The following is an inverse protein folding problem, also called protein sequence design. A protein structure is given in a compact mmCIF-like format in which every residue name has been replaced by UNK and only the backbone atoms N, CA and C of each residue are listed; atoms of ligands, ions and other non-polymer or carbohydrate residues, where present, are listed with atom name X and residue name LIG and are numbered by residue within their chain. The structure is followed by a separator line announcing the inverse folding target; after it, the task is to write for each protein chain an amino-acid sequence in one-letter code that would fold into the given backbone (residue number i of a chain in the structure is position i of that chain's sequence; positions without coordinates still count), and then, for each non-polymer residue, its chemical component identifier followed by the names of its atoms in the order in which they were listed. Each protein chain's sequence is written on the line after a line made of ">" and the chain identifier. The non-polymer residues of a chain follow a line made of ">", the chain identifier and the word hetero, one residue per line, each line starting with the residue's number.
data_IF_892031253856
#
_entry.id   IF_892031253856
#
_cell.length_a   1.000
_cell.length_b   1.000
_cell.length_c   1.000
_cell.angle_alpha   90.00
_cell.angle_beta   90.00
_cell.angle_gamma   90.00
#
_symmetry.space_group_name_H-M   'P 1'
#
loop_
_entity.id
_entity.type
_entity.pdbx_description
1 polymer ?
#
# COMPACT_ATOMS: atom_id res chain seq x y z
N UNK A 1 36.17 17.50 26.34
CA UNK A 1 35.82 18.40 26.10
C UNK A 1 34.92 18.59 26.35
N UNK A 2 34.24 19.05 27.65
CA UNK A 2 32.51 18.85 28.37
C UNK A 2 31.94 20.14 27.38
N UNK A 3 31.13 19.70 26.20
CA UNK A 3 30.11 20.99 26.06
C UNK A 3 29.57 22.28 26.93
N UNK A 4 29.51 23.14 26.77
CA UNK A 4 28.80 23.96 27.88
C UNK A 4 27.39 23.09 28.04
N UNK A 5 27.02 23.37 29.23
CA UNK A 5 25.39 23.02 29.61
C UNK A 5 24.21 23.73 28.75
N UNK A 6 24.35 24.73 28.36
CA UNK A 6 23.92 25.72 27.39
C UNK A 6 23.68 25.31 26.11
N UNK A 7 25.04 24.96 25.60
CA UNK A 7 25.14 24.49 24.33
C UNK A 7 24.55 22.68 23.83
N UNK A 8 24.43 21.89 24.90
CA UNK A 8 23.77 20.86 24.67
C UNK A 8 22.52 20.63 25.19
N UNK A 9 21.87 21.52 26.00
CA UNK A 9 20.31 22.00 26.21
C UNK A 9 19.82 22.06 24.89
N UNK A 10 20.74 23.37 23.84
CA UNK A 10 20.08 24.07 22.54
C UNK A 10 20.65 22.84 21.65
N UNK A 11 21.29 21.67 21.66
CA UNK A 11 21.60 20.70 20.74
C UNK A 11 19.80 20.00 20.80
N UNK A 12 19.99 19.08 22.06
CA UNK A 12 18.93 18.48 22.64
C UNK A 12 17.48 19.48 22.00
N UNK A 13 17.36 20.27 22.33
CA UNK A 13 15.68 21.14 22.01
C UNK A 13 15.93 21.21 20.36
N UNK A 14 16.79 21.21 19.38
CA UNK A 14 16.84 21.31 18.27
C UNK A 14 16.60 19.80 17.51
N UNK A 15 17.25 18.60 18.18
CA UNK A 15 16.88 17.27 17.90
C UNK A 15 15.66 16.72 18.23
N UNK A 16 14.58 17.29 19.38
CA UNK A 16 13.54 17.53 19.61
C UNK A 16 12.24 18.08 18.94
N UNK A 17 12.87 19.27 18.35
CA UNK A 17 11.95 19.76 17.43
C UNK A 17 11.95 19.09 16.41
N UNK A 18 13.03 18.79 15.48
CA UNK A 18 13.37 18.30 14.77
C UNK A 18 12.56 16.69 14.65
N UNK A 19 12.30 15.61 15.77
CA UNK A 19 11.65 14.67 15.75
C UNK A 19 10.23 15.13 15.70
N UNK A 20 9.86 15.96 16.47
CA UNK A 20 8.43 16.43 16.36
C UNK A 20 8.03 16.81 15.00
N UNK A 21 8.39 17.34 14.36
CA UNK A 21 8.21 18.09 12.81
C UNK A 21 8.01 16.66 11.59
N UNK A 22 9.20 15.81 12.42
CA UNK A 22 9.03 14.56 11.69
C UNK A 22 7.77 13.93 11.57
N UNK A 23 7.48 13.07 13.23
CA UNK A 23 6.26 12.84 13.36
C UNK A 23 5.32 13.32 13.20
N UNK A 24 4.85 14.95 12.87
CA UNK A 24 3.81 15.19 12.64
C UNK A 24 3.61 15.58 11.17
N UNK A 25 4.79 15.17 10.26
CA UNK A 25 5.02 15.29 8.90
C UNK A 25 4.22 13.80 8.70
N UNK A 26 5.05 12.51 8.99
CA UNK A 26 4.59 11.47 8.93
C UNK A 26 3.34 11.19 8.73
N UNK A 27 2.38 11.65 10.13
CA UNK A 27 0.66 11.73 10.31
C UNK A 27 0.55 11.89 9.32
N UNK A 28 0.57 13.34 8.61
CA UNK A 28 0.02 14.05 8.00
C UNK A 28 -0.20 13.55 6.46
N UNK A 29 1.11 12.69 6.22
CA UNK A 29 1.36 12.17 4.76
C UNK A 29 0.33 10.95 4.93
N UNK A 30 0.57 10.10 5.92
CA UNK A 30 -0.68 8.81 6.34
C UNK A 30 -2.02 8.93 6.47
N UNK A 31 -2.40 9.94 6.56
CA UNK A 31 -3.89 10.12 7.12
C UNK A 31 -4.15 11.01 5.86
N UNK A 32 -3.99 11.62 5.61
CA UNK A 32 -4.28 12.41 4.18
C UNK A 32 -4.22 11.48 2.29
N UNK A 33 -5.46 11.31 2.26
CA UNK A 33 -5.47 10.40 0.91
C UNK A 33 -5.33 11.47 0.16
N UNK A 34 -4.19 11.22 -0.87
CA UNK A 34 -3.87 12.15 -2.03
C UNK A 34 -5.33 11.73 -3.38
N UNK A 35 -5.64 10.23 -3.55
CA UNK A 35 -6.42 9.78 -4.89
C UNK A 35 -7.07 8.76 -4.02
N UNK A 36 -8.14 8.11 -4.30
CA UNK A 36 -8.60 6.98 -3.78
C UNK A 36 -9.69 6.01 -5.19
N UNK A 37 -9.51 4.85 -5.16
CA UNK A 37 -9.76 4.38 -6.37
C UNK A 37 -9.66 2.67 -6.17
N UNK A 38 -10.43 2.02 -7.28
CA UNK A 38 -10.35 0.76 -7.15
C UNK A 38 -9.33 -0.22 -8.54
N UNK A 39 -8.81 -1.36 -8.20
CA UNK A 39 -8.16 -2.11 -9.33
C UNK A 39 -8.34 -3.42 -9.33
N UNK A 40 -8.56 -4.03 -10.36
CA UNK A 40 -8.84 -5.51 -10.15
C UNK A 40 -7.78 -6.46 -10.69
N UNK A 41 -7.18 -7.50 -10.68
CA UNK A 41 -6.39 -8.33 -10.98
C UNK A 41 -6.17 -9.42 -10.57
N UNK A 42 -5.33 -10.16 -10.87
CA UNK A 42 -5.10 -11.84 -10.50
C UNK A 42 -3.52 -11.00 -9.36
N UNK A 43 -3.71 -11.60 -8.12
CA UNK A 43 -2.80 -11.39 -7.29
C UNK A 43 -1.48 -12.39 -7.34
N UNK A 44 -0.63 -12.08 -8.02
CA UNK A 44 0.59 -12.52 -8.46
C UNK A 44 1.49 -13.30 -7.03
N UNK A 45 1.83 -12.02 -6.36
CA UNK A 45 3.11 -11.67 -5.03
C UNK A 45 2.03 -11.15 -3.96
N UNK A 46 2.61 -11.74 -2.80
CA UNK A 46 2.40 -11.14 -1.76
C UNK A 46 3.09 -11.64 -0.48
N UNK A 47 3.91 -10.26 0.23
CA UNK A 47 5.41 -11.09 1.03
C UNK A 47 5.45 -9.60 1.74
N UNK A 48 5.96 -10.22 3.14
CA UNK A 48 5.91 -9.72 3.77
C UNK A 48 7.91 -9.05 4.08
N UNK A 49 8.00 -7.71 3.45
CA UNK A 49 9.27 -7.37 3.24
C UNK A 49 9.86 -6.32 3.99
N UNK A 50 11.15 -5.89 4.27
CA UNK A 50 11.79 -4.79 4.74
C UNK A 50 12.60 -5.68 5.80
N UNK A 51 13.64 -4.17 5.72
CA UNK A 51 14.82 -4.77 6.99
C UNK A 51 15.26 -4.52 8.52
N UNK A 52 14.18 -3.20 8.72
CA UNK A 52 14.33 -2.30 9.60
C UNK A 52 12.56 -2.62 9.95
N UNK A 53 11.47 -2.40 9.75
CA UNK A 53 10.38 -2.66 9.65
C UNK A 53 9.60 -3.39 8.45
N UNK A 54 9.16 -4.22 9.23
CA UNK A 54 8.15 -5.37 7.56
C UNK A 54 6.82 -5.08 7.18
N UNK A 55 6.85 -4.81 6.40
CA UNK A 55 5.54 -4.07 5.71
C UNK A 55 5.38 -5.24 4.58
N UNK A 56 3.63 -5.73 4.61
CA UNK A 56 3.07 -6.40 3.60
C UNK A 56 2.86 -5.30 2.28
N UNK A 57 3.24 -6.13 1.16
CA UNK A 57 3.46 -5.76 -0.04
C UNK A 57 2.96 -6.56 -1.36
N UNK A 58 1.86 -6.19 -1.81
CA UNK A 58 1.41 -7.35 -3.04
C UNK A 58 1.25 -6.56 -4.22
N UNK A 59 1.40 -7.71 -5.26
CA UNK A 59 1.68 -6.67 -6.68
C UNK A 59 -0.16 -7.60 -7.05
N UNK A 60 -0.78 -7.03 -8.13
CA UNK A 60 -1.49 -7.27 -9.09
C UNK A 60 -1.44 -7.48 -10.20
N UNK A 61 -1.56 -8.21 -11.04
CA UNK A 61 -1.32 -7.78 -12.89
C UNK A 61 -2.66 -7.44 -13.43
N UNK A 62 -2.94 -6.41 -13.87
CA UNK A 62 -4.18 -5.32 -14.52
C UNK A 62 -3.80 -6.61 -15.70
N UNK A 63 -5.08 -7.17 -16.32
CA UNK A 63 -5.14 -7.96 -17.18
C UNK A 63 -5.35 -6.68 -18.38
N UNK A 64 -4.45 -6.54 -18.99
CA UNK A 64 -4.18 -5.42 -20.04
C UNK A 64 -4.43 -6.27 -21.74
N UNK A 65 -5.45 -6.59 -22.16
CA UNK A 65 -5.81 -7.19 -23.39
C UNK A 65 -5.18 -9.14 -23.47
N UNK A 66 -5.83 -9.95 -24.08
CA UNK A 66 -4.85 -10.97 -24.72
C UNK A 66 -3.72 -10.53 -25.63
N UNK A 67 -2.38 -11.03 -25.49
CA UNK A 67 -1.41 -11.01 -25.87
C UNK A 67 -0.33 -9.86 -25.72
N UNK A 68 -0.88 -8.84 -24.73
CA UNK A 68 -0.07 -7.74 -24.37
C UNK A 68 0.46 -7.87 -22.51
N UNK A 69 1.86 -7.43 -22.08
CA UNK A 69 2.23 -7.77 -21.15
C UNK A 69 1.40 -7.45 -20.26
N UNK A 70 1.23 -7.65 -19.06
CA UNK A 70 0.09 -7.53 -18.17
C UNK A 70 0.52 -6.07 -17.23
N UNK A 71 -0.20 -5.31 -16.97
CA UNK A 71 0.72 -4.20 -15.85
C UNK A 71 0.85 -4.75 -14.32
N UNK A 72 2.02 -4.22 -14.25
CA UNK A 72 1.66 -4.68 -12.66
C UNK A 72 1.43 -3.97 -11.87
N UNK A 73 0.92 -3.64 -11.05
CA UNK A 73 0.02 -2.97 -9.63
C UNK A 73 0.68 -3.09 -8.59
N UNK A 74 1.34 -2.54 -7.91
CA UNK A 74 2.38 -2.85 -6.49
C UNK A 74 1.46 -1.86 -5.43
N UNK A 75 1.47 -2.02 -4.30
CA UNK A 75 0.66 -1.82 -3.36
C UNK A 75 0.91 -2.51 -1.60
N UNK A 76 1.00 -1.44 -1.25
CA UNK A 76 1.05 -1.72 0.45
C UNK A 76 -0.18 -2.17 1.77
N UNK A 77 -0.25 -3.02 2.18
CA UNK A 77 -1.08 -3.59 3.07
C UNK A 77 -0.75 -3.43 4.66
N UNK A 78 -2.03 -2.24 5.44
CA UNK A 78 -1.20 -2.38 6.63
C UNK A 78 -2.00 -2.98 7.55
N UNK A 79 -3.70 -3.29 7.05
CA UNK A 79 -4.66 -3.76 8.21
C UNK A 79 -4.54 -5.33 8.08
N UNK A 80 -4.03 -5.95 9.47
CA UNK A 80 -4.47 -7.17 9.37
C UNK A 80 -5.21 -8.20 8.68
N UNK A 81 -6.59 -7.57 9.00
CA UNK A 81 -8.19 -8.50 8.20
C UNK A 81 -7.46 -8.51 6.89
N UNK A 82 -7.03 -6.83 5.51
CA UNK A 82 -6.97 -7.41 4.44
C UNK A 82 -5.70 -8.24 4.25
N UNK A 83 -4.75 -8.27 5.19
CA UNK A 83 -3.50 -9.03 4.56
C UNK A 83 -4.24 -10.60 5.25
N UNK A 84 -4.88 -10.78 6.01
CA UNK A 84 -5.00 -12.46 5.87
C UNK A 84 -5.99 -12.82 4.99
N UNK A 85 -6.78 -12.30 4.34
CA UNK A 85 -7.88 -12.25 3.31
C UNK A 85 -7.15 -12.53 2.00
N UNK A 86 -5.86 -11.27 1.47
CA UNK A 86 -5.17 -11.41 0.56
C UNK A 86 -4.45 -12.79 0.45
N UNK A 87 -3.96 -13.00 1.59
CA UNK A 87 -2.98 -14.18 1.73
C UNK A 87 -3.57 -15.77 1.36
N UNK A 88 -4.85 -16.02 1.58
CA UNK A 88 -6.24 -16.86 0.98
C UNK A 88 -5.90 -16.66 -0.51
N UNK A 89 -5.89 -15.61 -0.82
CA UNK A 89 -6.49 -15.05 -2.33
C UNK A 89 -5.45 -14.96 -2.99
N UNK A 90 -4.12 -15.92 -3.21
CA UNK A 90 -2.83 -15.51 -3.76
C UNK A 90 -2.89 -16.82 -5.14
N UNK A 91 -3.03 -16.08 -6.18
CA UNK A 91 -3.26 -16.67 -7.32
C UNK A 91 -4.54 -16.49 -8.15
N UNK A 92 -5.61 -15.93 -7.40
CA UNK A 92 -6.88 -15.61 -7.32
C UNK A 92 -6.84 -14.38 -8.20
N UNK A 93 -8.09 -13.89 -8.87
CA UNK A 93 -8.51 -12.62 -9.10
C UNK A 93 -9.40 -11.84 -7.64
N UNK A 94 -8.52 -10.69 -7.77
CA UNK A 94 -9.12 -9.82 -6.41
C UNK A 94 -9.12 -8.75 -6.84
N UNK A 95 -10.02 -7.88 -6.08
CA UNK A 95 -10.53 -6.10 -6.48
C UNK A 95 -9.54 -5.89 -5.09
N UNK A 96 -9.14 -4.88 -5.13
CA UNK A 96 -8.61 -4.16 -4.19
C UNK A 96 -9.02 -2.42 -4.14
N UNK A 97 -9.63 -2.04 -3.41
CA UNK A 97 -9.18 -0.31 -2.94
C UNK A 97 -8.14 -0.16 -2.82
N UNK A 98 -7.80 1.00 -2.91
CA UNK A 98 -6.32 1.59 -2.29
C UNK A 98 -6.86 3.52 -2.74
N UNK A 99 -6.38 3.84 -1.12
CA UNK A 99 -5.64 4.97 -0.81
C UNK A 99 -4.39 5.21 -1.33
N UNK A 100 -4.38 6.78 -2.29
CA UNK A 100 -2.76 7.00 -2.88
C UNK A 100 -2.41 8.05 -1.49
N UNK A 101 -1.25 7.51 -0.68
CA UNK A 101 -0.54 8.63 -0.17
C UNK A 101 0.59 9.15 -0.22
N UNK A 102 1.07 10.37 -1.04
CA UNK A 102 1.87 10.99 -1.36
C UNK A 102 2.78 11.27 -0.29
N UNK A 103 4.30 10.95 -0.53
CA UNK A 103 5.05 11.92 -0.13
C UNK A 103 5.95 11.12 1.22
N UNK A 104 5.18 9.92 1.50
CA UNK A 104 5.47 8.78 2.60
C UNK A 104 7.28 8.76 2.92
N UNK A 105 7.58 9.41 3.71
CA UNK A 105 9.01 9.56 4.47
C UNK A 105 9.95 8.51 4.17
N UNK A 106 9.53 7.26 4.95
CA UNK A 106 10.56 6.40 5.03
C UNK A 106 10.00 4.67 4.61
N UNK A 107 10.37 3.96 3.64
CA UNK A 107 9.74 2.66 3.63
C UNK A 107 9.39 1.41 4.76
N UNK A 108 9.80 2.25 6.35
CA UNK A 108 9.14 1.64 7.32
C UNK A 108 7.39 1.46 7.29
N UNK A 109 6.73 2.98 6.67
CA UNK A 109 5.46 2.66 6.72
C UNK A 109 4.87 2.45 5.54
N UNK A 110 5.71 2.09 3.88
CA UNK A 110 5.00 1.07 2.75
C UNK A 110 6.05 1.89 2.01
N UNK A 111 6.15 0.67 1.12
CA UNK A 111 7.16 0.77 -0.19
C UNK A 111 6.54 1.57 -1.39
N UNK A 112 5.28 1.44 -0.99
CA UNK A 112 4.25 1.74 -2.54
C UNK A 112 3.75 3.23 -1.65
N UNK A 113 3.40 4.02 -2.71
CA UNK A 113 2.29 5.23 -2.07
C UNK A 113 1.37 4.51 -2.21
N UNK A 114 0.81 3.36 -2.30
CA UNK A 114 -0.54 2.77 -2.74
C UNK A 114 -0.93 2.02 -1.87
N UNK A 115 -2.21 2.71 -1.07
CA UNK A 115 -2.49 1.69 0.24
C UNK A 115 -3.72 0.98 0.58
N UNK A 116 -3.48 -0.34 0.33
CA UNK A 116 -4.54 -1.18 -0.21
C UNK A 116 -5.46 -1.02 1.58
N UNK A 117 -6.90 -0.70 1.19
CA UNK A 117 -7.61 -0.64 2.67
C UNK A 117 -8.84 -1.37 2.57
N UNK A 118 -9.19 -1.99 1.22
CA UNK A 118 -10.43 -3.32 1.23
C UNK A 118 -9.77 -4.06 -0.05
N UNK A 119 -9.86 -5.68 0.42
CA UNK A 119 -9.70 -6.51 -0.03
C UNK A 119 -11.35 -7.26 -0.75
N UNK A 120 -11.43 -7.70 -2.20
CA UNK A 120 -12.75 -8.52 -1.84
C UNK A 120 -12.30 -9.45 -3.32
N UNK A 121 -12.27 -10.99 -2.39
CA UNK A 121 -12.17 -12.04 -3.69
C UNK A 121 -13.15 -12.07 -4.09
N UNK A 122 -13.42 -11.77 -5.05
CA UNK A 122 -14.63 -12.60 -6.43
C UNK A 122 -14.20 -13.49 -6.65
N UNK A 123 -15.60 -14.36 -7.11
CA UNK A 123 -15.15 -15.17 -8.85
C UNK A 123 -15.68 -14.63 -9.68
N UNK A 124 -15.35 -14.96 -10.87
CA UNK A 124 -16.22 -14.73 -12.09
C UNK A 124 -14.96 -14.02 -13.03
N UNK A 125 -14.20 -15.50 -13.38
CA UNK A 125 -13.87 -14.97 -15.22
C UNK A 125 -15.11 -13.84 -15.87
N UNK A 126 -14.16 -13.12 -16.56
CA UNK A 126 -15.00 -12.38 -17.82
C UNK A 126 -16.06 -13.22 -17.86
N UNK A 127 -17.16 -12.82 -17.77
CA UNK A 127 -18.68 -13.56 -18.16
C UNK A 127 -18.03 -13.87 -19.72
N UNK A 128 -18.32 -14.58 -20.36
CA UNK A 128 -17.82 -15.21 -22.02
C UNK A 128 -19.28 -14.51 -22.32
N UNK A 129 -19.22 -14.22 -22.92
CA UNK A 129 -20.04 -13.60 -24.24
C UNK A 129 -21.25 -14.17 -24.35
N UNK A 130 -20.91 -15.69 -24.61
CA UNK A 130 -22.12 -16.85 -24.40
C UNK A 130 -22.87 -16.79 -22.85
N UNK A 131 -22.26 -16.96 -21.86
CA UNK A 131 -23.16 -16.20 -20.46
C UNK A 131 -24.14 -14.91 -20.09
N UNK A 132 -23.97 -14.15 -21.11
CA UNK A 132 -24.91 -12.79 -21.18
C UNK A 132 -26.68 -13.43 -20.95
N UNK A 133 -27.05 -13.42 -20.09
CA UNK A 133 -28.83 -12.90 -20.22
C UNK A 133 -29.53 -12.68 -21.28
N UNK A 134 -29.95 -13.90 -22.35
CA UNK A 134 -30.53 -13.11 -23.18
C UNK A 134 -31.61 -11.97 -22.85
N UNK A 135 -31.24 -10.96 -23.23
CA UNK A 135 -32.38 -9.96 -22.95
C UNK A 135 -33.44 -10.53 -23.55
N UNK A 136 -35.26 -10.69 -22.92
CA UNK A 136 -36.21 -10.64 -23.44
C UNK A 136 -36.39 -9.63 -23.84
#
# INVERSE_FOLDING_TARGET
>A
MTMPKRATAILLSVIATLLVLFALYTWFTLSWSYSEGERAGYLQKFSKKGWLCKTWEGEILLSSMPGAIPERFAFTVREEAVVKQLQNAIGQRVQITYEQHRGVPTSCFGETEYFATKASTGPVNPVSPSEAPAAQ
#
